data_IF_168528414745
#
_entry.id   IF_168528414745
#
_cell.length_a   1.000
_cell.length_b   1.000
_cell.length_c   1.000
_cell.angle_alpha   90.00
_cell.angle_beta   90.00
_cell.angle_gamma   90.00
#
_symmetry.space_group_name_H-M   'P 1'
#
loop_
_entity.id
_entity.type
_entity.pdbx_description
1 polymer ?
#
# COMPACT_ATOMS: atom_id res chain seq x y z
N UNK A 1 -3.09 7.22 -14.46
CA UNK A 1 -1.88 6.38 -13.79
C UNK A 1 -1.75 5.06 -13.55
N UNK A 2 -0.45 4.74 -13.56
CA UNK A 2 -0.78 3.60 -13.23
C UNK A 2 0.59 3.21 -12.17
N UNK A 3 0.41 2.79 -11.07
CA UNK A 3 1.78 2.21 -10.61
C UNK A 3 1.63 0.73 -9.97
N UNK A 4 3.06 0.61 -10.00
CA UNK A 4 3.24 -0.87 -9.82
C UNK A 4 3.73 -1.16 -8.16
N UNK A 5 2.93 -2.25 -7.74
CA UNK A 5 2.80 -2.79 -6.34
C UNK A 5 4.19 -3.08 -5.97
N UNK A 6 4.74 -3.57 -4.54
CA UNK A 6 5.91 -4.46 -4.29
C UNK A 6 5.89 -5.95 -4.61
N UNK A 7 4.67 -6.23 -4.84
CA UNK A 7 4.98 -7.54 -5.42
C UNK A 7 4.75 -7.67 -6.77
N UNK A 8 4.55 -7.27 -7.77
CA UNK A 8 4.66 -6.77 -9.14
C UNK A 8 3.54 -6.44 -9.81
N UNK A 9 1.93 -6.41 -9.36
CA UNK A 9 1.01 -6.30 -9.40
C UNK A 9 1.33 -4.87 -10.34
N UNK A 10 0.21 -4.03 -11.19
CA UNK A 10 -0.19 -2.75 -11.75
C UNK A 10 -1.57 -2.54 -11.45
N UNK A 11 -1.70 -1.17 -10.77
CA UNK A 11 -2.62 -0.96 -10.27
C UNK A 11 -2.82 0.63 -10.80
N UNK A 12 -4.48 1.04 -11.63
CA UNK A 12 -5.07 1.69 -12.06
C UNK A 12 -5.47 2.83 -10.83
N UNK A 13 -4.51 3.70 -10.92
CA UNK A 13 -5.20 4.75 -9.98
C UNK A 13 -6.62 5.49 -10.03
N UNK A 14 -6.57 5.41 -11.56
CA UNK A 14 -8.00 6.04 -11.68
C UNK A 14 -9.37 5.46 -11.40
N UNK A 15 -9.27 4.54 -10.77
CA UNK A 15 -9.65 3.02 -10.40
C UNK A 15 -9.80 3.10 -8.75
N UNK A 16 -9.15 3.46 -8.28
CA UNK A 16 -8.91 3.42 -6.75
C UNK A 16 -9.45 4.46 -6.20
N UNK A 17 -10.36 4.22 -5.14
CA UNK A 17 -10.91 4.95 -4.40
C UNK A 17 -10.18 5.94 -3.31
N UNK A 18 -9.39 5.23 -2.45
CA UNK A 18 -8.50 5.45 -1.45
C UNK A 18 -7.31 4.47 -1.51
N UNK A 19 -5.95 5.26 -1.02
CA UNK A 19 -4.82 4.65 -0.36
C UNK A 19 -4.62 4.95 1.07
N UNK A 20 -4.54 4.03 1.96
CA UNK A 20 -4.07 4.49 3.25
C UNK A 20 -3.08 3.38 3.86
N UNK A 21 -2.52 3.95 4.97
CA UNK A 21 -1.78 3.35 5.83
C UNK A 21 -2.72 2.28 6.55
N UNK A 22 -1.91 1.15 6.47
CA UNK A 22 -2.68 -0.11 7.59
C UNK A 22 -1.61 -1.06 8.40
N UNK A 23 -2.05 -1.67 9.26
CA UNK A 23 -1.91 -2.26 10.09
C UNK A 23 -1.62 -4.05 9.34
N UNK A 24 -1.11 -4.52 8.92
CA UNK A 24 -1.37 -5.57 8.19
C UNK A 24 -1.12 -7.17 9.33
N UNK A 25 -2.19 -8.41 8.76
CA UNK A 25 -2.18 -9.31 9.65
C UNK A 25 -0.72 -10.20 9.01
N UNK A 26 0.21 -10.15 10.23
CA UNK A 26 1.24 -11.40 10.18
C UNK A 26 1.47 -12.41 10.04
N UNK A 27 0.66 -13.07 10.82
CA UNK A 27 0.38 -14.38 11.42
C UNK A 27 -0.01 -15.66 10.49
N UNK A 28 -0.27 -15.03 8.78
CA UNK A 28 -0.04 -16.18 7.92
C UNK A 28 0.86 -16.43 7.24
N UNK A 29 1.69 -15.19 7.35
CA UNK A 29 2.58 -14.55 6.53
C UNK A 29 4.32 -14.57 6.95
N UNK A 30 5.09 -14.44 6.28
CA UNK A 30 6.52 -14.26 6.70
C UNK A 30 7.56 -13.17 6.90
N UNK A 31 6.43 -12.32 6.35
CA UNK A 31 7.14 -10.96 6.50
C UNK A 31 6.64 -9.82 8.26
N UNK A 32 6.83 -10.62 9.02
CA UNK A 32 6.25 -10.15 10.46
C UNK A 32 7.29 -9.41 10.85
N UNK A 33 8.51 -9.04 10.18
CA UNK A 33 9.36 -7.81 10.39
C UNK A 33 8.78 -6.39 9.30
N UNK A 34 7.87 -6.53 8.88
CA UNK A 34 7.03 -5.88 7.97
C UNK A 34 5.73 -5.67 8.08
N UNK A 35 5.18 -5.34 9.11
CA UNK A 35 3.73 -5.25 9.39
C UNK A 35 2.98 -4.13 9.21
N UNK A 36 4.05 -3.06 8.50
CA UNK A 36 2.15 -2.16 8.08
C UNK A 36 2.92 -2.14 6.48
N UNK A 37 1.55 -1.55 6.22
CA UNK A 37 1.42 -1.25 4.71
C UNK A 37 0.62 -0.22 3.78
N UNK A 38 1.13 0.28 2.59
CA UNK A 38 0.35 1.27 2.11
C UNK A 38 -0.80 0.17 1.16
N UNK A 39 -1.63 0.52 1.81
CA UNK A 39 -3.06 -0.52 0.51
C UNK A 39 -3.70 0.57 0.09
N UNK A 40 -4.31 -0.17 -0.84
CA UNK A 40 -5.31 0.72 -2.08
C UNK A 40 -6.94 -0.31 -1.93
N UNK A 41 -7.82 0.80 -2.09
CA UNK A 41 -9.24 0.59 -1.90
C UNK A 41 -10.28 0.37 -3.33
N UNK A 42 -10.57 -0.38 -3.97
CA UNK A 42 -11.87 0.05 -5.10
C UNK A 42 -13.29 -0.38 -4.24
N UNK A 43 -13.99 -0.25 -4.78
CA UNK A 43 -15.82 -0.87 -4.60
C UNK A 43 -15.17 -2.33 -4.57
N UNK A 44 -15.31 -3.35 -3.59
CA UNK A 44 -15.40 -4.24 -3.23
C UNK A 44 -13.87 -4.87 -3.28
N UNK A 45 -12.88 -4.62 -3.56
CA UNK A 45 -11.56 -5.05 -3.81
C UNK A 45 -10.18 -4.54 -3.05
N UNK A 46 -9.34 -4.66 -2.53
CA UNK A 46 -8.14 -3.84 -2.36
C UNK A 46 -6.90 -5.07 -2.51
N UNK A 47 -5.75 -4.28 -2.06
CA UNK A 47 -4.40 -4.67 -2.30
C UNK A 47 -3.47 -4.12 -1.67
N UNK A 48 -2.32 -4.38 -1.72
CA UNK A 48 -1.18 -4.44 -0.93
C UNK A 48 -0.30 -3.30 -1.62
N UNK A 49 0.07 -1.89 -1.68
CA UNK A 49 0.94 -1.40 -2.38
C UNK A 49 2.47 -1.81 -2.28
N UNK A 50 2.55 -1.56 -0.91
CA UNK A 50 3.94 -2.10 -0.40
C UNK A 50 4.25 -2.55 1.24
N UNK A 51 5.25 -2.70 1.75
CA UNK A 51 5.33 -3.13 3.25
C UNK A 51 6.23 -2.62 3.89
N UNK A 52 5.73 -2.02 5.33
CA UNK A 52 7.26 -1.46 5.84
C UNK A 52 7.40 -1.60 7.73
N UNK A 53 8.95 -1.85 7.60
CA UNK A 53 8.48 -2.57 9.24
C UNK A 53 7.91 -1.38 10.40
N UNK A 54 7.88 -0.20 10.49
CA UNK A 54 6.92 0.89 10.54
C UNK A 54 6.08 1.89 10.35
N UNK A 55 5.07 2.08 11.18
CA UNK A 55 4.71 3.20 11.03
C UNK A 55 4.47 4.70 9.51
N UNK A 56 5.58 4.84 10.52
CA UNK A 56 6.21 5.95 10.20
C UNK A 56 6.75 6.03 8.88
N UNK A 57 7.25 5.20 8.60
CA UNK A 57 7.93 4.54 7.02
C UNK A 57 6.71 4.61 6.13
N UNK A 58 5.60 3.77 6.53
CA UNK A 58 4.69 3.66 5.74
C UNK A 58 3.82 4.79 5.42
N UNK A 59 3.76 5.46 6.34
CA UNK A 59 2.80 7.58 6.43
C UNK A 59 4.14 8.51 5.32
N UNK A 60 5.28 7.98 5.42
CA UNK A 60 6.65 8.60 4.96
C UNK A 60 5.96 8.54 3.22
N UNK A 61 5.76 6.88 2.95
CA UNK A 61 6.34 6.54 1.47
C UNK A 61 4.63 6.81 0.79
N UNK A 62 3.42 7.07 1.49
CA UNK A 62 2.15 7.56 1.20
C UNK A 62 2.09 9.01 1.06
N UNK A 63 2.91 9.40 1.55
CA UNK A 63 3.05 10.98 1.19
C UNK A 63 3.91 10.94 0.34
N UNK A 64 5.05 10.26 -0.09
CA UNK A 64 5.97 10.49 -1.62
C UNK A 64 4.85 10.13 -2.44
N UNK A 65 4.11 8.98 -2.62
CA UNK A 65 3.08 8.88 -3.66
C UNK A 65 2.17 9.87 -3.76
N UNK A 66 1.61 10.69 -3.07
CA UNK A 66 0.54 11.62 -2.99
C UNK A 66 1.19 12.76 -4.03
N UNK A 67 2.45 13.12 -3.50
CA UNK A 67 2.98 13.96 -4.09
C UNK A 67 3.54 13.99 -5.50
N UNK A 68 3.83 12.23 -5.57
CA UNK A 68 4.22 11.99 -7.36
C UNK A 68 2.65 11.93 -8.20
N UNK A 69 1.71 11.60 -7.60
CA UNK A 69 0.03 12.00 -8.47
C UNK A 69 -0.08 13.21 -8.28
N UNK A 70 0.26 14.17 -7.99
CA UNK A 70 -0.48 15.16 -7.80
C UNK A 70 -0.31 15.95 -9.46
#
# INVERSE_FOLDING_TARGET
MWIKTENGAMVNLNRVTVIRVEELDTSLIQNEDKPWGTVWHTDGMNGIVARYATKKAAENALTALYTAIR
#
